data_IF_237841485605
#
_entry.id   IF_237841485605
#
_cell.length_a   1.000
_cell.length_b   1.000
_cell.length_c   1.000
_cell.angle_alpha   90.00
_cell.angle_beta   90.00
_cell.angle_gamma   90.00
#
_symmetry.space_group_name_H-M   'P 1'
#
loop_
_entity.id
_entity.type
_entity.pdbx_description
1 polymer ?
#
# COMPACT_ATOMS: atom_id res chain seq x y z
N UNK A 1 8.14 -8.23 -13.06
CA UNK A 1 7.58 -7.82 -12.56
C UNK A 1 7.49 -8.00 -10.78
N UNK A 2 8.07 -7.03 -9.90
CA UNK A 2 7.84 -7.12 -8.14
C UNK A 2 6.78 -6.68 -7.66
N UNK A 3 5.93 -7.39 -6.32
CA UNK A 3 4.74 -6.69 -5.79
C UNK A 3 5.55 -6.65 -4.28
N UNK A 4 5.31 -5.06 -4.23
CA UNK A 4 5.88 -4.39 -2.62
C UNK A 4 4.44 -4.56 -1.69
N UNK A 5 5.00 -5.95 -0.86
CA UNK A 5 2.94 -5.46 0.28
C UNK A 5 3.68 -4.78 1.00
N UNK A 6 2.99 -4.01 1.52
CA UNK A 6 2.64 -3.49 2.81
C UNK A 6 1.59 -3.85 3.80
N UNK A 7 1.74 -4.57 4.64
CA UNK A 7 0.17 -5.18 5.44
C UNK A 7 0.99 -5.11 7.07
N UNK A 8 -0.21 -4.97 7.67
CA UNK A 8 0.05 -5.63 9.38
C UNK A 8 -0.26 -7.02 9.57
N UNK A 9 -0.94 -7.70 8.55
CA UNK A 9 -1.26 -9.21 8.57
C UNK A 9 0.03 -10.43 8.30
N UNK A 10 1.03 -10.88 8.98
CA UNK A 10 1.62 -12.11 8.35
C UNK A 10 0.87 -12.66 7.84
N UNK A 11 -0.58 -13.38 8.00
CA UNK A 11 -1.32 -14.24 7.39
C UNK A 11 -1.56 -13.45 5.77
N UNK A 12 -1.71 -12.22 5.73
CA UNK A 12 -2.18 -12.01 4.55
C UNK A 12 -0.69 -11.60 3.50
N UNK A 13 0.87 -11.38 4.08
CA UNK A 13 1.77 -11.50 3.69
C UNK A 13 2.08 -12.91 3.27
N UNK A 14 1.71 -13.87 4.11
CA UNK A 14 1.76 -15.67 3.26
C UNK A 14 0.90 -15.72 2.73
N UNK A 15 0.03 -15.75 2.67
CA UNK A 15 -1.23 -16.11 1.95
C UNK A 15 -1.11 -15.15 0.15
N UNK A 16 -0.45 -14.17 -0.01
CA UNK A 16 -0.43 -13.66 -1.09
C UNK A 16 0.71 -14.34 -1.57
N UNK A 17 2.26 -14.17 -0.56
CA UNK A 17 3.43 -14.27 -1.20
C UNK A 17 2.72 -16.50 -1.82
N UNK A 18 2.38 -16.61 -1.27
CA UNK A 18 1.88 -18.16 -1.99
C UNK A 18 1.31 -18.13 -3.02
N UNK A 19 0.05 -16.79 -3.35
CA UNK A 19 -0.50 -16.90 -5.02
C UNK A 19 0.06 -16.20 -5.86
N UNK A 20 0.98 -15.19 -5.73
CA UNK A 20 1.71 -14.32 -6.69
C UNK A 20 3.31 -14.79 -5.93
N UNK A 21 4.23 -14.82 -7.96
CA UNK A 21 5.61 -14.94 -7.67
C UNK A 21 6.06 -13.41 -7.37
N UNK A 22 7.32 -13.26 -6.51
CA UNK A 22 8.10 -11.96 -6.70
C UNK A 22 7.32 -11.01 -5.56
N UNK A 23 6.64 -11.59 -4.94
CA UNK A 23 6.43 -10.21 -3.79
C UNK A 23 7.52 -10.28 -2.72
N UNK A 24 7.51 -8.78 -2.18
CA UNK A 24 8.35 -8.82 -1.17
C UNK A 24 7.71 -8.04 0.12
N UNK A 25 8.22 -7.99 1.12
CA UNK A 25 7.74 -6.57 2.19
C UNK A 25 8.89 -6.76 2.91
N UNK A 26 9.16 -4.97 3.72
CA UNK A 26 9.96 -4.85 4.70
C UNK A 26 9.76 -5.83 5.95
N UNK A 27 11.05 -6.29 5.92
CA UNK A 27 10.65 -7.06 7.42
C UNK A 27 10.56 -6.20 8.30
N UNK A 28 9.66 -6.60 9.36
CA UNK A 28 9.03 -6.16 10.44
C UNK A 28 8.15 -7.05 11.67
N UNK A 29 8.15 -6.59 12.59
CA UNK A 29 7.56 -6.92 13.92
C UNK A 29 5.91 -7.53 13.35
N UNK A 30 4.97 -8.58 13.32
CA UNK A 30 3.68 -8.03 13.07
C UNK A 30 3.17 -8.41 14.60
N UNK A 31 1.66 -7.85 14.75
CA UNK A 31 1.11 -8.35 15.62
C UNK A 31 0.35 -9.61 15.92
N UNK A 32 -0.53 -9.92 16.99
CA UNK A 32 -0.98 -10.58 16.63
C UNK A 32 -2.38 -10.11 15.68
N UNK A 33 -3.10 -11.56 15.56
CA UNK A 33 -4.23 -10.79 14.12
C UNK A 33 -5.22 -10.15 15.28
N UNK A 34 -5.50 -9.19 14.57
CA UNK A 34 -6.76 -8.56 15.08
C UNK A 34 -6.47 -7.53 16.47
N UNK A 35 -5.23 -7.33 16.63
CA UNK A 35 -4.48 -6.66 17.73
C UNK A 35 -4.50 -4.92 17.64
N UNK A 36 -5.33 -4.38 16.48
CA UNK A 36 -5.81 -3.20 16.15
C UNK A 36 -5.25 -2.31 14.84
N UNK A 37 -5.00 -0.93 15.27
CA UNK A 37 -4.42 -0.30 14.11
C UNK A 37 -3.27 -0.59 13.78
N UNK A 38 -2.12 -0.50 12.11
CA UNK A 38 -1.42 -0.42 11.69
C UNK A 38 -0.21 0.36 12.45
N UNK A 39 -0.09 0.99 13.34
CA UNK A 39 0.28 2.38 14.18
C UNK A 39 -0.38 2.11 15.71
N UNK A 40 0.09 0.92 16.12
CA UNK A 40 0.19 0.97 17.81
C UNK A 40 1.79 1.79 18.00
N UNK A 41 1.66 2.51 19.40
CA UNK A 41 2.49 3.27 20.45
C UNK A 41 3.18 2.09 20.78
N UNK A 42 2.72 0.55 21.03
CA UNK A 42 3.55 -0.67 21.63
C UNK A 42 4.88 -1.09 20.57
N UNK A 43 4.86 -0.34 19.34
CA UNK A 43 5.61 -0.69 18.44
C UNK A 43 6.95 0.11 18.34
N UNK A 44 6.91 1.29 19.39
CA UNK A 44 7.66 2.29 19.78
C UNK A 44 8.68 3.00 18.75
N UNK A 45 9.21 3.69 18.21
CA UNK A 45 10.22 4.15 16.88
C UNK A 45 10.25 3.60 16.11
N UNK A 46 10.47 2.22 16.01
CA UNK A 46 11.00 1.06 15.12
C UNK A 46 9.59 0.84 14.41
N UNK A 47 8.48 1.13 15.13
CA UNK A 47 7.08 0.79 14.07
C UNK A 47 7.03 2.05 13.70
N UNK A 48 7.49 3.20 13.87
CA UNK A 48 7.93 4.45 13.05
C UNK A 48 8.72 4.32 11.95
N UNK A 49 9.66 4.08 11.95
CA UNK A 49 10.02 4.02 11.01
C UNK A 49 10.09 2.82 9.85
N UNK A 50 9.49 2.15 9.93
CA UNK A 50 9.20 1.02 9.53
C UNK A 50 8.13 1.52 8.65
N UNK A 51 7.20 2.03 9.03
CA UNK A 51 6.03 2.78 9.08
C UNK A 51 6.24 3.70 7.24
N UNK A 52 7.16 4.50 7.97
CA UNK A 52 7.77 5.61 7.15
C UNK A 52 7.90 5.21 5.98
N UNK A 53 9.20 4.04 6.15
CA UNK A 53 9.88 3.49 4.99
C UNK A 53 8.48 3.32 3.89
N UNK A 54 8.01 2.09 4.52
CA UNK A 54 6.43 1.67 3.93
C UNK A 54 5.76 3.05 2.49
N UNK A 55 5.34 4.15 3.47
CA UNK A 55 4.49 5.12 2.77
C UNK A 55 5.61 5.76 1.75
N UNK A 56 6.91 5.84 1.92
CA UNK A 56 7.48 6.38 0.85
C UNK A 56 8.25 5.18 -0.41
N UNK A 57 8.69 3.91 0.11
CA UNK A 57 8.62 3.27 -1.19
C UNK A 57 7.55 3.03 -2.19
N UNK A 58 6.29 2.98 -1.25
CA UNK A 58 4.78 3.05 -1.84
C UNK A 58 4.60 3.98 -2.91
N UNK A 59 5.39 5.21 -2.92
CA UNK A 59 5.14 6.62 -3.63
C UNK A 59 5.96 6.28 -4.82
N UNK A 60 7.39 5.42 -5.06
CA UNK A 60 7.83 4.90 -5.69
C UNK A 60 7.65 3.55 -7.16
N UNK A 61 6.54 2.85 -6.40
CA UNK A 61 5.74 2.29 -7.09
C UNK A 61 5.83 2.88 -8.74
N UNK A 62 5.54 1.64 -9.71
CA UNK A 62 4.93 2.40 -10.94
C UNK A 62 3.23 2.11 -10.60
N UNK A 63 2.67 1.35 -10.03
CA UNK A 63 1.52 1.08 -9.69
C UNK A 63 1.14 0.87 -8.36
N UNK A 64 0.33 1.75 -7.94
CA UNK A 64 -0.04 1.44 -6.12
C UNK A 64 -1.60 0.80 -6.14
N UNK A 65 -2.05 -0.63 -5.38
CA UNK A 65 -3.10 -0.48 -4.86
C UNK A 65 -3.47 -0.62 -3.53
N UNK A 66 -5.08 0.46 -3.43
CA UNK A 66 -5.15 1.46 -2.37
C UNK A 66 -6.72 0.22 -1.97
N UNK A 67 -5.84 -0.32 -0.21
CA UNK A 67 -7.06 -1.33 0.03
C UNK A 67 -6.68 -0.92 1.57
N UNK A 68 -7.99 -0.10 2.52
CA UNK A 68 -9.01 0.68 1.48
C UNK A 68 -8.37 2.16 0.71
N UNK A 69 -8.91 2.62 0.13
CA UNK A 69 -8.64 4.15 -0.43
C UNK A 69 -8.72 5.20 0.36
N UNK A 70 -9.51 5.13 1.82
CA UNK A 70 -9.74 5.90 2.66
C UNK A 70 -8.38 6.30 3.47
N UNK A 71 -7.23 5.12 3.67
CA UNK A 71 -6.50 5.12 4.74
C UNK A 71 -5.46 6.46 4.07
N UNK A 72 -4.87 7.30 5.21
CA UNK A 72 -3.79 7.93 4.95
C UNK A 72 -2.69 7.37 4.53
N UNK A 73 -2.26 6.38 5.05
CA UNK A 73 -1.01 5.86 5.09
C UNK A 73 -0.54 5.39 3.34
N UNK A 74 -1.66 5.65 2.61
CA UNK A 74 -1.11 5.51 0.95
C UNK A 74 -1.82 6.57 0.02
N UNK A 75 -2.00 8.18 1.13
CA UNK A 75 -1.89 9.09 0.68
C UNK A 75 -0.53 9.86 -0.22
N UNK A 76 0.15 9.69 0.60
CA UNK A 76 1.38 9.87 -0.45
C UNK A 76 1.48 9.32 -2.07
N UNK A 77 1.54 7.98 -1.60
CA UNK A 77 1.64 7.04 -2.87
C UNK A 77 0.44 7.51 -3.96
N UNK A 78 -0.67 7.77 -3.38
CA UNK A 78 -1.63 8.26 -4.09
C UNK A 78 -1.54 10.20 -4.88
N UNK A 79 -0.84 10.20 -4.49
CA UNK A 79 -0.54 11.89 -5.15
C UNK A 79 0.59 11.52 -5.72
N UNK A 80 1.65 10.58 -6.30
CA UNK A 80 2.95 10.51 -7.03
C UNK A 80 3.17 9.23 -7.53
N UNK A 81 2.28 8.28 -7.43
CA UNK A 81 2.49 7.28 -8.28
C UNK A 81 1.98 7.19 -9.53
N UNK A 82 2.44 7.05 -10.21
CA UNK A 82 2.13 7.42 -11.67
C UNK A 82 0.62 6.82 -12.02
N UNK A 83 0.03 5.52 -11.19
CA UNK A 83 -1.20 4.72 -11.48
C UNK A 83 -1.45 4.34 -10.18
N UNK A 84 -3.09 4.49 -9.90
CA UNK A 84 -3.79 3.76 -8.67
C UNK A 84 -4.69 3.18 -8.85
N UNK A 85 -4.54 2.51 -8.59
CA UNK A 85 -6.02 0.58 -8.31
C UNK A 85 -6.71 1.00 -7.18
N UNK A 86 -7.87 1.11 -7.28
CA UNK A 86 -8.76 0.86 -5.64
C UNK A 86 -10.33 0.77 -5.78
N UNK A 87 -10.88 0.26 -4.99
CA UNK A 87 -12.69 0.21 -5.06
C UNK A 87 -13.10 1.09 -4.56
N UNK A 88 -14.11 1.24 -6.22
CA UNK A 88 -14.86 2.17 -5.90
C UNK A 88 -15.88 2.32 -4.48
N UNK A 89 -15.90 3.78 -3.70
CA UNK A 89 -16.46 3.15 -2.52
C UNK A 89 -17.91 3.94 -2.86
N UNK A 90 -17.81 4.18 -4.07
CA UNK A 90 -19.89 4.09 -4.19
C UNK A 90 -20.65 2.73 -4.98
N UNK A 91 -19.33 2.14 -5.33
CA UNK A 91 -19.77 0.81 -5.62
C UNK A 91 -18.55 0.21 -5.15
N UNK A 92 -18.35 -1.03 -3.75
CA UNK A 92 -17.34 -1.76 -3.39
C UNK A 92 -17.03 -2.71 -4.02
N UNK A 93 -17.64 -3.37 -4.90
CA UNK A 93 -17.49 -4.49 -6.01
C UNK A 93 -16.55 -4.26 -6.78
N UNK A 94 -16.51 -2.56 -7.47
CA UNK A 94 -15.58 -2.82 -8.75
C UNK A 94 -14.42 -1.80 -8.35
N UNK A 95 -13.57 -2.59 -9.29
CA UNK A 95 -12.18 -1.74 -9.12
C UNK A 95 -12.03 -0.49 -10.09
N UNK A 96 -11.30 0.40 -9.62
CA UNK A 96 -11.15 1.58 -10.50
C UNK A 96 -9.92 1.77 -10.88
N UNK A 97 -9.39 2.33 -11.92
CA UNK A 97 -7.70 3.01 -12.36
C UNK A 97 -8.07 4.39 -11.78
N UNK A 98 -6.67 5.02 -11.80
CA UNK A 98 -6.54 6.47 -11.99
C UNK A 98 -5.35 6.39 -12.20
N UNK A 99 -5.09 6.92 -13.63
CA UNK A 99 -4.25 7.47 -14.13
C UNK A 99 -3.85 9.00 -13.83
N UNK A 100 -2.40 9.27 -13.18
CA UNK A 100 -1.75 10.95 -13.45
C UNK A 100 -1.77 11.28 -15.16
N UNK A 101 -2.68 12.28 -15.41
CA UNK A 101 -2.79 12.68 -16.29
C UNK A 101 -1.96 13.77 -17.10
N UNK A 102 -1.07 14.13 -15.53
CA UNK A 102 0.32 15.45 -16.11
C UNK A 102 0.84 14.92 -17.21
N UNK A 103 1.07 13.47 -18.03
CA UNK A 103 1.38 13.29 -18.82
C UNK A 103 0.66 14.07 -20.72
N UNK A 104 -0.72 14.29 -20.25
CA UNK A 104 -1.37 14.76 -21.23
C UNK A 104 -1.64 16.42 -21.50
N UNK A 105 -1.30 17.09 -20.30
CA UNK A 105 -1.05 18.22 -20.11
C UNK A 105 0.33 18.78 -20.94
N UNK A 106 1.07 18.05 -20.70
CA UNK A 106 2.78 18.83 -21.37
C UNK A 106 3.05 18.75 -22.79
N UNK A 107 1.94 17.97 -23.23
CA UNK A 107 1.87 17.23 -25.16
C UNK A 107 0.92 18.32 -25.67
N UNK A 108 -0.09 19.35 -25.39
CA UNK A 108 -0.35 20.12 -25.81
C UNK A 108 -0.17 21.66 -25.63
#
# INVERSE_FOLDING_TARGET
MRAFLCTDSALVLEQVSVKFPDVFAIPKQFQAPQAGPLHHPALGAEGGFSALTEMYLLARCDTVIRFPPTSAFTRYARLFAPRVIEFDLNDPGRLILIEDNSQALMAS
#
